data_IF_286338248706
#
_entry.id   IF_286338248706
#
_cell.length_a   1.000
_cell.length_b   1.000
_cell.length_c   1.000
_cell.angle_alpha   90.00
_cell.angle_beta   90.00
_cell.angle_gamma   90.00
#
_symmetry.space_group_name_H-M   'P 1'
#
loop_
_entity.id
_entity.type
_entity.pdbx_description
1 polymer ?
#
# COMPACT_ATOMS: atom_id res chain seq x y z
N UNK A 1 18.12 64.08 -9.44
CA UNK A 1 16.61 63.90 -9.52
C UNK A 1 17.72 62.07 -9.70
N UNK A 2 17.99 61.48 -8.82
CA UNK A 2 18.72 60.17 -8.88
C UNK A 2 18.01 58.82 -8.20
N UNK A 3 17.89 59.83 -7.19
CA UNK A 3 17.57 58.70 -5.46
C UNK A 3 16.02 58.18 -5.76
N UNK A 4 15.10 58.21 -6.65
CA UNK A 4 14.09 57.18 -6.94
C UNK A 4 14.00 56.21 -7.71
N UNK A 5 15.26 55.85 -8.46
CA UNK A 5 15.30 54.97 -9.52
C UNK A 5 15.94 53.68 -8.79
N UNK A 6 16.50 53.46 -7.90
CA UNK A 6 17.04 52.63 -7.45
C UNK A 6 16.42 51.13 -6.31
N UNK A 7 15.05 52.21 -5.77
CA UNK A 7 14.32 51.16 -4.84
C UNK A 7 13.23 50.33 -5.64
N UNK A 8 13.23 50.44 -6.80
CA UNK A 8 12.31 49.53 -8.28
C UNK A 8 12.96 48.66 -8.90
N UNK A 9 14.46 48.48 -9.02
CA UNK A 9 14.79 48.24 -10.10
C UNK A 9 15.96 47.06 -9.08
N UNK A 10 15.99 46.79 -7.77
CA UNK A 10 16.46 45.57 -7.07
C UNK A 10 15.20 44.75 -6.61
N UNK A 11 14.22 44.56 -6.91
CA UNK A 11 12.93 43.66 -6.85
C UNK A 11 12.69 42.93 -7.84
N UNK A 12 12.78 43.88 -8.74
CA UNK A 12 11.61 43.88 -10.61
C UNK A 12 12.54 42.48 -11.45
N UNK A 13 13.90 41.82 -11.42
CA UNK A 13 14.16 41.16 -12.09
C UNK A 13 14.39 40.09 -11.07
N UNK A 14 15.06 39.70 -10.15
CA UNK A 14 14.38 38.08 -9.40
C UNK A 14 13.17 37.57 -8.71
N UNK A 15 12.35 38.59 -8.61
CA UNK A 15 10.85 37.99 -8.67
C UNK A 15 10.53 37.89 -10.21
N UNK A 16 10.68 38.27 -11.81
CA UNK A 16 10.45 38.06 -12.81
C UNK A 16 11.42 36.86 -13.40
N UNK A 17 12.28 36.39 -12.57
CA UNK A 17 13.13 35.16 -12.98
C UNK A 17 11.96 33.91 -12.02
N UNK A 18 12.28 34.21 -10.32
CA UNK A 18 11.26 33.58 -9.41
C UNK A 18 9.76 33.06 -10.80
N UNK A 19 9.23 33.72 -11.20
CA UNK A 19 7.93 33.67 -11.75
C UNK A 19 7.65 33.13 -12.82
N UNK A 20 8.86 32.86 -13.39
CA UNK A 20 9.25 31.97 -14.80
C UNK A 20 10.16 30.90 -14.41
N UNK A 21 10.70 30.47 -13.53
CA UNK A 21 10.93 29.35 -12.97
C UNK A 21 9.62 28.54 -12.39
N UNK A 22 8.88 29.24 -11.80
CA UNK A 22 7.73 28.63 -11.55
C UNK A 22 6.30 28.36 -12.32
N UNK A 23 6.11 29.33 -13.39
CA UNK A 23 5.14 28.71 -14.55
C UNK A 23 5.88 27.91 -15.37
N UNK A 24 7.66 27.75 -15.79
CA UNK A 24 8.36 26.76 -16.32
C UNK A 24 7.85 25.40 -15.44
N UNK A 25 8.13 25.13 -14.18
CA UNK A 25 8.24 24.07 -13.28
C UNK A 25 6.62 23.49 -13.36
N UNK A 26 5.56 24.51 -13.30
CA UNK A 26 3.93 24.10 -13.42
C UNK A 26 3.91 23.82 -14.66
N UNK A 27 4.52 24.28 -15.22
CA UNK A 27 3.73 23.61 -17.30
C UNK A 27 4.50 22.37 -17.61
N UNK A 28 5.66 21.96 -16.89
CA UNK A 28 6.05 20.55 -16.17
C UNK A 28 5.64 19.58 -16.32
N UNK A 29 5.12 19.79 -14.93
CA UNK A 29 4.33 19.12 -13.67
C UNK A 29 2.76 19.08 -14.94
N UNK A 30 2.43 19.48 -15.18
CA UNK A 30 0.86 19.57 -16.03
C UNK A 30 1.33 18.98 -17.10
N UNK A 31 2.28 18.77 -18.08
CA UNK A 31 2.68 18.43 -19.24
C UNK A 31 2.98 16.75 -18.87
N UNK A 32 4.02 16.17 -17.73
CA UNK A 32 3.98 15.06 -16.94
C UNK A 32 2.80 14.69 -16.78
N UNK A 33 1.69 15.32 -15.97
CA UNK A 33 -0.03 14.51 -15.75
C UNK A 33 -0.38 14.51 -16.73
N UNK A 34 -0.08 15.12 -17.66
CA UNK A 34 -1.05 15.24 -18.95
C UNK A 34 -0.77 13.27 -19.68
N UNK A 35 0.79 12.64 -19.94
CA UNK A 35 1.53 12.04 -20.37
C UNK A 35 1.20 10.98 -19.37
N UNK A 36 1.27 11.25 -18.09
CA UNK A 36 1.20 10.09 -17.49
C UNK A 36 -0.73 9.91 -17.12
N UNK A 37 -1.80 10.82 -17.50
CA UNK A 37 -2.87 10.43 -17.86
C UNK A 37 -3.31 10.18 -19.33
N UNK A 38 -2.50 10.07 -20.08
CA UNK A 38 -2.73 9.19 -21.38
C UNK A 38 -1.95 7.47 -21.16
N UNK A 39 -1.10 7.69 -20.59
CA UNK A 39 -0.62 6.00 -20.27
C UNK A 39 -1.24 5.19 -19.61
N UNK A 40 -2.15 6.17 -18.26
CA UNK A 40 -3.20 4.89 -17.34
C UNK A 40 -4.51 5.08 -18.37
N UNK A 41 -5.08 6.13 -19.32
CA UNK A 41 -6.07 5.43 -19.93
C UNK A 41 -5.77 4.31 -20.84
N UNK A 42 -4.52 4.65 -21.88
CA UNK A 42 -3.65 3.36 -22.36
C UNK A 42 -3.61 1.71 -21.65
N UNK A 43 -3.02 2.15 -20.43
CA UNK A 43 -2.83 0.68 -19.70
C UNK A 43 -4.37 0.43 -19.00
N UNK A 44 -5.18 1.33 -18.71
CA UNK A 44 -6.00 1.00 -17.82
C UNK A 44 -7.26 0.78 -18.58
N UNK A 45 -7.77 1.09 -20.22
CA UNK A 45 -8.11 0.89 -20.87
C UNK A 45 -8.38 -0.90 -21.36
N UNK A 46 -6.82 -1.27 -21.82
CA UNK A 46 -6.33 -2.62 -22.00
C UNK A 46 -7.14 -4.08 -20.96
N UNK A 47 -6.54 -2.99 -19.76
CA UNK A 47 -7.19 -3.69 -18.29
C UNK A 47 -8.87 -3.94 -18.35
N UNK A 48 -9.66 -2.67 -18.44
CA UNK A 48 -11.09 -3.02 -18.78
C UNK A 48 -11.37 -3.12 -19.69
N UNK A 49 -10.93 -3.38 -21.17
CA UNK A 49 -11.11 -4.53 -22.16
C UNK A 49 -11.05 -6.03 -21.30
N UNK A 50 -10.18 -6.46 -20.89
CA UNK A 50 -9.52 -7.64 -20.44
C UNK A 50 -10.65 -7.90 -18.90
N UNK A 51 -11.34 -7.39 -18.13
CA UNK A 51 -12.03 -7.20 -17.01
C UNK A 51 -13.76 -7.56 -17.55
N UNK A 52 -13.75 -7.20 -18.46
CA UNK A 52 -15.27 -6.70 -18.74
C UNK A 52 -15.16 -8.09 -19.86
N UNK A 53 -14.52 -8.88 -20.71
CA UNK A 53 -14.55 -9.93 -21.48
C UNK A 53 -14.05 -11.17 -20.26
N UNK A 54 -13.41 -11.00 -19.31
CA UNK A 54 -13.26 -12.51 -18.38
C UNK A 54 -14.28 -12.27 -17.87
N UNK A 55 -15.14 -11.01 -17.17
CA UNK A 55 -16.36 -10.82 -16.61
C UNK A 55 -17.81 -12.07 -17.19
N UNK A 56 -17.75 -11.59 -18.51
CA UNK A 56 -18.66 -12.04 -19.18
C UNK A 56 -18.30 -13.65 -19.50
N UNK A 57 -17.24 -14.14 -19.67
CA UNK A 57 -16.97 -15.24 -19.74
C UNK A 57 -16.98 -16.28 -18.64
N UNK A 58 -16.62 -15.35 -17.46
CA UNK A 58 -16.93 -16.16 -16.26
C UNK A 58 -18.48 -16.51 -15.76
N UNK A 59 -19.42 -15.28 -15.99
CA UNK A 59 -21.18 -15.49 -16.54
C UNK A 59 -21.40 -16.53 -17.58
N UNK A 60 -20.73 -16.62 -18.79
CA UNK A 60 -21.46 -17.54 -19.39
C UNK A 60 -20.65 -19.07 -18.99
N UNK A 61 -19.89 -19.13 -18.20
CA UNK A 61 -19.33 -19.79 -17.52
C UNK A 61 -20.31 -21.12 -16.39
N UNK A 62 -20.56 -20.02 -15.60
CA UNK A 62 -21.14 -20.24 -14.49
C UNK A 62 -22.63 -20.68 -15.25
N UNK A 63 -23.22 -20.62 -15.97
CA UNK A 63 -24.42 -21.35 -16.51
C UNK A 63 -24.55 -22.20 -17.41
N UNK A 64 -22.99 -22.11 -18.22
CA UNK A 64 -23.29 -23.04 -19.03
C UNK A 64 -22.39 -24.71 -18.36
N UNK A 65 -21.96 -24.38 -17.39
CA UNK A 65 -21.22 -25.27 -15.97
C UNK A 65 -22.27 -25.71 -15.78
N UNK A 66 -23.03 -24.98 -14.98
CA UNK A 66 -24.55 -25.58 -14.36
C UNK A 66 -25.52 -26.21 -15.11
N UNK A 67 -25.88 -26.15 -16.37
CA UNK A 67 -26.26 -26.78 -17.59
C UNK A 67 -25.12 -28.07 -17.42
N UNK A 68 -24.35 -28.00 -17.36
CA UNK A 68 -23.51 -29.50 -17.76
C UNK A 68 -23.18 -30.37 -16.42
N UNK A 69 -23.49 -29.65 -15.42
CA UNK A 69 -23.72 -30.12 -14.17
C UNK A 69 -25.12 -30.97 -14.33
N UNK A 70 -26.07 -30.19 -14.43
CA UNK A 70 -27.50 -30.68 -14.40
C UNK A 70 -27.92 -32.15 -15.52
N UNK A 71 -27.02 -31.52 -16.52
CA UNK A 71 -27.09 -32.99 -17.62
C UNK A 71 -26.07 -34.18 -17.21
N UNK A 72 -25.07 -34.11 -16.51
CA UNK A 72 -24.59 -35.30 -15.50
C UNK A 72 -25.09 -35.98 -14.98
N UNK A 73 -25.91 -35.37 -13.73
CA UNK A 73 -26.93 -35.42 -12.89
C UNK A 73 -28.04 -35.81 -13.77
N UNK A 74 -28.41 -35.84 -14.38
CA UNK A 74 -29.76 -36.43 -15.51
C UNK A 74 -29.20 -37.13 -15.83
N UNK A 75 -27.92 -37.73 -16.77
CA UNK A 75 -27.64 -38.75 -17.22
C UNK A 75 -27.73 -39.87 -16.44
N UNK A 76 -27.05 -40.00 -14.95
CA UNK A 76 -26.66 -40.64 -13.77
C UNK A 76 -27.69 -40.64 -13.57
N UNK A 77 -28.72 -40.17 -13.93
CA UNK A 77 -30.26 -40.49 -12.39
C UNK A 77 -30.81 -41.48 -13.51
N UNK A 78 -30.47 -41.47 -14.93
CA UNK A 78 -31.08 -43.05 -15.74
C UNK A 78 -30.53 -44.57 -15.07
N UNK A 79 -29.38 -44.43 -14.34
CA UNK A 79 -29.02 -45.71 -13.52
C UNK A 79 -29.33 -45.63 -12.27
N UNK A 80 -29.32 -44.40 -11.56
CA UNK A 80 -29.38 -44.54 -9.99
C UNK A 80 -30.24 -43.61 -9.69
N UNK A 81 -30.81 -43.10 -8.36
CA UNK A 81 -31.50 -42.20 -7.74
C UNK A 81 -30.76 -41.03 -8.05
N UNK A 82 -31.72 -39.80 -7.98
CA UNK A 82 -31.73 -38.48 -8.25
C UNK A 82 -30.63 -37.74 -7.81
N UNK A 83 -31.38 -38.27 -6.23
CA UNK A 83 -30.71 -37.84 -5.12
C UNK A 83 -28.91 -38.29 -4.76
N UNK A 84 -28.91 -39.77 -5.30
CA UNK A 84 -27.37 -39.92 -5.14
C UNK A 84 -26.27 -40.03 -6.19
N UNK A 85 -26.97 -39.69 -7.57
CA UNK A 85 -26.14 -38.97 -8.44
C UNK A 85 -25.99 -37.08 -8.15
N UNK A 86 -27.17 -36.50 -7.54
CA UNK A 86 -26.51 -35.32 -7.14
C UNK A 86 -24.93 -34.95 -5.89
N UNK A 87 -25.42 -35.93 -5.15
CA UNK A 87 -24.00 -36.29 -4.29
C UNK A 87 -23.00 -36.45 -5.18
N UNK A 88 -22.90 -37.28 -5.51
CA UNK A 88 -21.74 -38.04 -6.34
C UNK A 88 -20.95 -36.92 -7.24
N UNK A 89 -21.70 -36.29 -8.05
CA UNK A 89 -21.43 -35.29 -8.62
C UNK A 89 -20.41 -33.67 -8.11
N UNK A 90 -21.63 -33.72 -7.07
CA UNK A 90 -21.39 -32.31 -5.94
C UNK A 90 -20.13 -32.94 -5.34
N UNK A 91 -19.47 -34.07 -4.90
CA UNK A 91 -18.43 -34.54 -4.36
C UNK A 91 -17.18 -34.32 -5.29
N UNK A 92 -17.31 -34.66 -6.79
CA UNK A 92 -16.39 -34.49 -7.72
C UNK A 92 -15.95 -32.86 -7.88
N UNK A 93 -16.91 -32.17 -7.98
CA UNK A 93 -16.81 -31.00 -8.47
C UNK A 93 -16.00 -30.13 -7.01
N UNK A 94 -16.55 -30.51 -5.66
CA UNK A 94 -16.20 -30.14 -4.20
C UNK A 94 -14.24 -30.21 -4.34
N UNK A 95 -13.84 -31.46 -5.26
CA UNK A 95 -12.72 -31.98 -5.49
C UNK A 95 -11.85 -31.14 -6.15
N UNK A 96 -12.23 -30.50 -7.00
CA UNK A 96 -11.49 -29.99 -8.55
C UNK A 96 -11.81 -28.57 -7.80
N UNK A 97 -12.75 -28.19 -7.17
CA UNK A 97 -12.49 -26.78 -6.49
C UNK A 97 -11.75 -26.68 -5.52
N UNK A 98 -11.19 -27.54 -4.56
CA UNK A 98 -10.27 -27.31 -3.55
C UNK A 98 -9.06 -27.50 -4.18
N UNK A 99 -9.03 -28.24 -5.41
CA UNK A 99 -7.53 -28.32 -6.05
C UNK A 99 -7.66 -26.56 -6.75
N UNK A 100 -8.31 -26.81 -7.23
CA UNK A 100 -8.27 -25.21 -8.07
C UNK A 100 -7.98 -24.08 -7.19
N UNK A 101 -8.46 -23.67 -6.04
CA UNK A 101 -8.63 -23.15 -5.43
C UNK A 101 -7.31 -22.85 -4.46
N UNK A 102 -6.61 -24.06 -4.02
CA UNK A 102 -4.97 -24.20 -3.96
C UNK A 102 -4.02 -23.67 -5.24
N UNK A 103 -4.54 -23.96 -6.53
CA UNK A 103 -3.34 -23.32 -7.09
C UNK A 103 -3.71 -21.63 -7.26
N UNK A 104 -4.98 -21.63 -7.61
CA UNK A 104 -4.66 -20.13 -7.51
C UNK A 104 -4.38 -19.41 -6.26
N UNK A 105 -4.52 -19.80 -4.95
CA UNK A 105 -3.71 -19.67 -4.52
C UNK A 105 -2.11 -19.01 -4.04
N UNK A 106 -1.87 -20.09 -4.58
CA UNK A 106 -0.35 -19.81 -4.98
C UNK A 106 0.04 -18.92 -5.96
N UNK A 107 -0.36 -19.08 -7.62
CA UNK A 107 -0.33 -17.97 -8.31
C UNK A 107 -0.92 -17.14 -8.27
N UNK A 108 -1.68 -16.50 -7.19
CA UNK A 108 -1.90 -15.24 -6.32
C UNK A 108 -0.84 -14.63 -5.89
N UNK A 109 -0.46 -15.35 -5.06
CA UNK A 109 0.92 -15.44 -4.34
C UNK A 109 2.28 -15.10 -4.68
N UNK A 110 2.05 -15.60 -6.18
CA UNK A 110 3.51 -15.17 -6.90
C UNK A 110 2.91 -13.42 -7.93
N UNK A 111 1.77 -13.96 -7.94
CA UNK A 111 1.17 -12.40 -9.21
C UNK A 111 1.73 -11.29 -7.78
N UNK A 112 1.20 -10.90 -6.78
CA UNK A 112 1.32 -10.00 -5.63
C UNK A 112 2.68 -9.65 -5.98
N UNK A 113 2.97 -8.38 -6.41
CA UNK A 113 4.51 -8.40 -5.81
C UNK A 113 4.66 -8.42 -4.39
N UNK A 114 5.67 -8.90 -3.89
CA UNK A 114 6.04 -9.25 -2.40
C UNK A 114 5.83 -8.40 -1.49
N UNK A 115 4.93 -8.55 -0.84
CA UNK A 115 4.66 -7.35 0.51
C UNK A 115 6.44 -7.19 0.41
N UNK A 116 6.65 -5.95 0.62
CA UNK A 116 8.26 -5.84 1.06
C UNK A 116 8.00 -6.19 2.71
N UNK A 117 8.34 -7.31 2.89
CA UNK A 117 8.90 -7.69 4.47
C UNK A 117 9.79 -6.88 4.98
N UNK A 118 10.60 -6.77 3.96
CA UNK A 118 11.66 -5.98 4.34
C UNK A 118 12.03 -5.23 4.58
N UNK A 119 10.81 -4.07 3.99
CA UNK A 119 10.51 -2.86 4.41
C UNK A 119 9.67 -2.55 5.87
N UNK A 120 8.72 -3.64 6.12
CA UNK A 120 7.79 -3.54 7.18
C UNK A 120 9.05 -3.72 7.99
N UNK A 121 10.08 -5.10 7.92
CA UNK A 121 10.84 -4.87 8.91
C UNK A 121 11.89 -3.78 9.02
N UNK A 122 12.44 -3.08 8.29
CA UNK A 122 13.31 -2.05 8.63
C UNK A 122 12.50 -0.84 9.24
N UNK A 123 11.32 -0.66 9.04
CA UNK A 123 10.22 0.12 9.55
C UNK A 123 10.19 0.14 10.83
N UNK A 124 10.05 -1.34 11.54
CA UNK A 124 10.00 -1.65 13.08
C UNK A 124 11.03 -1.64 13.52
N UNK A 125 12.20 -1.84 12.77
CA UNK A 125 13.66 -1.94 13.71
C UNK A 125 14.29 -0.08 13.80
N UNK A 126 13.87 0.45 12.79
CA UNK A 126 13.88 2.58 13.14
C UNK A 126 12.63 2.82 14.29
N UNK A 127 11.99 2.48 14.29
CA UNK A 127 10.68 2.60 15.69
C UNK A 127 11.32 2.13 16.59
N UNK A 128 12.06 0.72 17.15
CA UNK A 128 12.39 0.20 18.01
C UNK A 128 13.80 0.99 18.55
N UNK A 129 14.48 1.75 17.53
CA UNK A 129 16.22 2.62 17.91
C UNK A 129 15.28 3.37 18.27
N UNK A 130 14.52 4.23 17.82
CA UNK A 130 13.81 5.85 18.12
C UNK A 130 13.57 5.74 19.75
N UNK A 131 12.73 5.00 19.69
CA UNK A 131 11.89 4.03 21.13
C UNK A 131 13.57 4.50 22.46
N UNK A 132 13.77 3.06 21.96
CA UNK A 132 15.27 3.14 22.92
C UNK A 132 16.39 4.98 22.57
N UNK A 133 16.35 5.75 21.80
CA UNK A 133 17.12 6.48 21.92
C UNK A 133 16.24 7.60 22.97
N UNK A 134 15.08 7.90 22.95
CA UNK A 134 13.75 8.29 23.44
C UNK A 134 14.05 8.08 25.23
N UNK A 135 14.17 6.77 25.35
CA UNK A 135 14.32 6.30 26.99
C UNK A 135 15.28 6.59 27.65
N UNK A 136 16.87 6.74 26.77
CA UNK A 136 18.22 6.81 26.84
C UNK A 136 18.65 8.55 26.89
N UNK A 137 17.73 9.19 26.04
CA UNK A 137 18.00 10.68 26.54
C UNK A 137 16.89 11.11 27.62
N UNK A 138 15.98 10.40 27.88
CA UNK A 138 14.93 10.95 28.66
C UNK A 138 15.27 10.44 30.18
N UNK A 139 16.40 9.38 30.30
CA UNK A 139 16.96 8.71 31.76
C UNK A 139 17.97 9.87 32.14
N UNK A 140 18.78 10.18 30.85
CA UNK A 140 20.29 10.94 31.49
C UNK A 140 20.05 12.62 31.70
N UNK A 141 19.03 13.04 32.03
CA UNK A 141 18.31 14.25 32.37
C UNK A 141 17.80 14.11 33.98
N UNK A 142 17.43 13.02 33.98
CA UNK A 142 16.64 13.27 35.69
C UNK A 142 18.11 12.38 35.96
N UNK A 143 18.94 11.58 35.93
CA UNK A 143 20.04 11.18 36.77
C UNK A 143 21.17 12.39 36.60
N UNK A 144 20.94 13.74 36.31
CA UNK A 144 21.84 14.68 36.12
C UNK A 144 21.50 15.74 37.44
N UNK A 145 19.98 15.97 37.50
CA UNK A 145 19.51 16.67 38.20
C UNK A 145 19.74 16.21 40.03
N UNK A 146 19.02 15.15 40.14
CA UNK A 146 19.34 14.02 41.14
C UNK A 146 20.52 14.01 42.07
N UNK A 147 21.68 13.74 41.20
CA UNK A 147 23.04 13.48 41.72
C UNK A 147 23.83 15.23 42.39
N UNK A 148 22.66 16.65 41.73
CA UNK A 148 23.33 17.43 42.10
C UNK A 148 22.62 18.07 43.63
N UNK A 149 21.38 17.47 43.52
CA UNK A 149 20.82 17.68 44.75
C UNK A 149 21.08 17.15 45.63
N UNK A 150 21.80 16.08 45.95
CA UNK A 150 21.99 15.13 46.85
C UNK A 150 23.63 15.62 47.39
N UNK A 151 24.18 16.08 46.31
CA UNK A 151 25.59 16.60 46.75
C UNK A 151 25.54 18.18 47.69
N UNK A 152 24.44 18.82 47.01
CA UNK A 152 24.32 20.51 47.53
C UNK A 152 23.60 20.07 49.35
N UNK A 153 22.76 19.07 49.19
CA UNK A 153 22.12 19.00 50.60
C UNK A 153 23.53 17.83 51.86
N UNK A 154 24.14 17.78 51.17
CA UNK A 154 25.56 16.50 52.02
C UNK A 154 26.34 17.55 52.29
N UNK A 155 26.34 19.09 51.85
CA UNK A 155 27.96 20.14 52.28
C UNK A 155 26.60 21.10 53.12
N UNK A 156 25.79 20.94 53.36
CA UNK A 156 24.72 21.66 54.39
C UNK A 156 24.74 21.27 55.98
N UNK A 157 24.56 20.01 55.69
CA UNK A 157 24.49 18.78 56.68
C UNK A 157 25.81 18.66 57.74
N UNK A 158 26.86 19.02 56.93
CA UNK A 158 28.23 18.61 58.14
C UNK A 158 28.50 19.46 58.49
N UNK A 159 28.18 20.74 58.97
CA UNK A 159 28.16 21.81 60.12
C UNK A 159 27.60 22.44 61.25
N UNK A 160 26.68 21.48 61.57
CA UNK A 160 26.28 21.29 63.30
C UNK A 160 26.33 20.03 63.67
N UNK A 161 27.24 19.71 64.68
CA UNK A 161 26.91 19.14 65.87
C UNK A 161 25.73 17.90 65.87
#
# INVERSE_FOLDING_TARGET
MTERLSGDLAGAPTSELVKQLSEQSARLVREEMRLAQLELKQKGGRAAKGAKLYGGAGVTALYGGGALVAAIVAALALALPTWAAAIIVSAVLFVVAAVLAQRGKKEMALATPPKPEQSAESVRADVQEIKEEVKSKGGSTKAKDGVKDEATAKAKGGSVR
#
